data_IF_069862491215
#
_entry.id   IF_069862491215
#
_cell.length_a   1.000
_cell.length_b   1.000
_cell.length_c   1.000
_cell.angle_alpha   90.00
_cell.angle_beta   90.00
_cell.angle_gamma   90.00
#
_symmetry.space_group_name_H-M   'P 1'
#
loop_
_entity.id
_entity.type
_entity.pdbx_description
1 polymer ?
#
# COMPACT_ATOMS: atom_id res chain seq x y z
N UNK A 1 -11.94 -2.39 -25.31
CA UNK A 1 -11.51 -3.29 -24.30
C UNK A 1 -10.40 -3.08 -23.86
N UNK A 2 -10.04 -2.93 -22.56
CA UNK A 2 -9.04 -3.48 -21.33
C UNK A 2 -8.55 -5.04 -21.46
N UNK A 3 -7.20 -5.76 -21.56
CA UNK A 3 -6.94 -7.01 -21.51
C UNK A 3 -5.94 -7.01 -20.79
N UNK A 4 -5.84 -8.00 -19.63
CA UNK A 4 -4.89 -8.06 -19.09
C UNK A 4 -3.87 -9.65 -18.58
N UNK A 5 -2.98 -9.39 -18.91
CA UNK A 5 -2.52 -10.85 -18.65
C UNK A 5 -1.36 -11.25 -17.43
N UNK A 6 -1.04 -12.22 -17.08
CA UNK A 6 -0.56 -12.53 -16.16
C UNK A 6 0.53 -13.96 -16.33
N UNK A 7 1.61 -14.36 -16.10
CA UNK A 7 2.05 -15.37 -16.17
C UNK A 7 2.55 -15.92 -15.03
N UNK A 8 2.64 -17.31 -14.53
CA UNK A 8 3.06 -17.49 -13.44
C UNK A 8 4.02 -19.03 -13.75
N UNK A 9 5.79 -18.80 -13.16
CA UNK A 9 6.32 -19.79 -12.80
C UNK A 9 6.16 -20.61 -11.58
N UNK A 10 5.77 -21.90 -11.80
CA UNK A 10 5.58 -23.10 -10.93
C UNK A 10 7.13 -23.22 -10.58
N UNK A 11 7.82 -22.64 -10.05
CA UNK A 11 9.31 -23.00 -8.88
C UNK A 11 8.51 -23.65 -7.89
N UNK A 12 8.47 -24.91 -7.94
CA UNK A 12 8.20 -25.79 -6.79
C UNK A 12 9.13 -25.22 -5.53
N UNK A 13 8.47 -24.81 -4.75
CA UNK A 13 9.01 -24.01 -3.13
C UNK A 13 8.80 -23.45 -2.17
N UNK A 14 7.06 -22.80 -2.60
CA UNK A 14 6.43 -21.96 -1.39
C UNK A 14 5.52 -22.40 -0.76
N UNK A 15 5.11 -22.18 0.36
CA UNK A 15 3.83 -22.70 0.48
C UNK A 15 2.56 -22.21 0.15
N UNK A 16 1.37 -22.24 -0.21
CA UNK A 16 0.19 -22.69 -0.97
C UNK A 16 -0.34 -21.20 -0.63
N UNK A 17 -0.22 -20.69 0.65
CA UNK A 17 -1.03 -19.56 0.70
C UNK A 17 -0.26 -18.15 0.50
N UNK A 18 1.25 -18.62 0.50
CA UNK A 18 2.07 -17.77 -0.36
C UNK A 18 1.49 -17.34 -1.64
N UNK A 19 1.57 -18.68 -2.45
CA UNK A 19 1.00 -18.85 -3.79
C UNK A 19 0.11 -17.81 -4.22
N UNK A 20 -1.22 -18.04 -3.35
CA UNK A 20 -2.20 -17.43 -3.68
C UNK A 20 -2.08 -15.76 -3.56
N UNK A 21 -1.54 -15.42 -2.61
CA UNK A 21 -1.64 -14.26 -2.06
C UNK A 21 -0.37 -13.25 -3.18
N UNK A 22 1.18 -14.22 -3.91
CA UNK A 22 1.32 -13.25 -5.06
C UNK A 22 0.37 -13.48 -6.31
N UNK A 23 -0.27 -14.67 -6.37
CA UNK A 23 -1.41 -14.33 -7.72
C UNK A 23 -2.48 -13.48 -7.85
N UNK A 24 -3.01 -13.14 -6.32
CA UNK A 24 -3.80 -11.89 -6.06
C UNK A 24 -3.31 -10.52 -6.16
N UNK A 25 -2.14 -10.53 -5.86
CA UNK A 25 -1.25 -8.98 -5.71
C UNK A 25 -0.82 -9.14 -7.32
N UNK A 26 -0.75 -10.15 -8.69
CA UNK A 26 -0.40 -9.55 -9.75
C UNK A 26 -1.49 -9.34 -10.38
N UNK A 27 -2.80 -10.07 -10.13
CA UNK A 27 -4.27 -10.08 -10.62
C UNK A 27 -4.39 -8.53 -9.91
N UNK A 28 -4.26 -7.66 -9.22
CA UNK A 28 -4.99 -6.20 -8.75
C UNK A 28 -3.68 -5.39 -9.50
N UNK A 29 -2.14 -5.62 -9.78
CA UNK A 29 -1.92 -4.68 -10.65
C UNK A 29 -2.72 -5.07 -12.21
N UNK A 30 -3.11 -6.20 -12.65
CA UNK A 30 -3.56 -6.19 -13.97
C UNK A 30 -4.94 -5.25 -13.88
N UNK A 31 -5.46 -5.80 -12.98
CA UNK A 31 -6.99 -4.88 -12.58
C UNK A 31 -6.63 -3.36 -12.51
N UNK A 32 -5.64 -2.66 -12.76
CA UNK A 32 -5.29 -1.18 -12.44
C UNK A 32 -4.53 -0.77 -11.45
N UNK A 33 -4.23 -1.18 -10.60
CA UNK A 33 -4.04 -1.01 -9.70
C UNK A 33 -2.07 -0.36 -10.16
N UNK A 34 -1.89 1.34 -10.84
CA UNK A 34 -0.40 1.06 -11.39
C UNK A 34 -0.65 2.53 -11.08
N UNK A 35 0.55 3.15 -11.11
CA UNK A 35 0.63 4.71 -10.90
C UNK A 35 0.32 5.40 -12.45
N UNK A 36 0.17 4.73 -13.36
CA UNK A 36 0.32 5.45 -14.72
C UNK A 36 -1.25 5.55 -14.60
N UNK A 37 -2.47 4.57 -13.94
CA UNK A 37 -3.63 4.81 -14.08
C UNK A 37 -4.44 5.39 -12.76
N UNK A 38 -3.58 5.74 -11.88
CA UNK A 38 -3.87 6.25 -10.35
C UNK A 38 -3.26 7.88 -11.44
N UNK A 39 -2.19 8.22 -11.71
CA UNK A 39 -1.89 9.65 -12.65
C UNK A 39 -2.93 9.59 -13.65
N UNK A 40 -3.74 9.18 -14.03
CA UNK A 40 -4.89 9.42 -15.58
C UNK A 40 -6.12 9.39 -14.75
N UNK A 41 -6.02 8.55 -13.76
CA UNK A 41 -7.38 9.18 -12.79
C UNK A 41 -7.48 10.28 -12.01
N UNK A 42 -6.10 11.20 -11.85
CA UNK A 42 -5.75 12.17 -10.76
C UNK A 42 -6.02 12.14 -9.65
N UNK A 43 -5.90 10.65 -9.45
CA UNK A 43 -5.87 10.07 -7.62
C UNK A 43 -4.79 10.12 -6.99
N UNK A 44 -3.47 10.61 -7.38
CA UNK A 44 -1.82 10.33 -6.89
C UNK A 44 -1.55 12.13 -7.08
N UNK A 45 -1.03 12.39 -6.14
CA UNK A 45 0.47 13.63 -6.10
C UNK A 45 1.45 13.31 -5.88
N UNK A 46 2.43 14.25 -6.06
CA UNK A 46 3.68 14.94 -5.31
C UNK A 46 3.65 15.62 -4.46
N UNK A 47 3.97 15.03 -2.98
CA UNK A 47 3.91 15.92 -1.92
C UNK A 47 5.58 16.15 -1.98
N UNK A 48 5.63 17.15 -1.02
CA UNK A 48 7.23 17.49 -0.57
C UNK A 48 7.14 17.55 0.52
N UNK A 49 7.68 16.39 1.15
CA UNK A 49 7.74 16.14 2.85
C UNK A 49 8.98 17.13 3.25
N UNK A 50 8.93 17.76 4.69
CA UNK A 50 9.35 18.52 5.37
C UNK A 50 10.02 17.43 6.06
N UNK A 51 11.84 17.92 5.73
CA UNK A 51 12.26 17.11 6.56
C UNK A 51 13.66 16.38 5.62
N UNK A 52 13.68 16.12 4.36
CA UNK A 52 13.92 15.84 3.70
C UNK A 52 13.35 16.18 2.11
N UNK A 53 14.45 16.58 1.33
CA UNK A 53 14.35 17.13 -0.78
C UNK A 53 13.21 15.82 -0.83
N UNK A 54 12.77 14.61 -0.61
CA UNK A 54 12.14 13.66 -1.07
C UNK A 54 11.04 13.93 -1.35
N UNK A 55 10.72 13.15 -2.72
CA UNK A 55 9.27 13.64 -3.14
C UNK A 55 8.54 12.18 -2.48
N UNK A 56 7.23 12.11 -2.26
CA UNK A 56 6.57 11.63 -1.88
C UNK A 56 5.63 11.32 -2.66
N UNK A 57 5.30 10.22 -3.44
CA UNK A 57 4.19 10.13 -4.12
C UNK A 57 2.90 9.43 -2.81
N UNK A 58 1.71 10.23 -3.35
CA UNK A 58 0.55 9.72 -2.49
C UNK A 58 -0.66 10.00 -2.93
N UNK A 59 -1.60 8.79 -2.65
CA UNK A 59 -2.48 8.82 -3.00
C UNK A 59 -3.46 9.52 -2.30
N UNK A 60 -4.24 10.50 -2.83
CA UNK A 60 -4.67 11.38 -1.99
C UNK A 60 -6.72 11.58 -2.33
N UNK A 61 -7.32 10.96 -2.72
CA UNK A 61 -8.75 10.26 -3.28
C UNK A 61 -9.26 10.19 -1.74
N UNK A 62 -10.72 10.72 -1.57
CA UNK A 62 -11.17 11.16 -0.67
C UNK A 62 -12.08 9.78 0.07
N UNK A 63 -11.60 8.40 -0.66
CA UNK A 63 -11.63 7.17 0.07
C UNK A 63 -10.80 6.56 0.62
N UNK A 64 -9.74 6.90 -0.42
CA UNK A 64 -8.43 6.28 0.17
C UNK A 64 -8.19 6.85 1.42
N UNK A 65 -8.06 8.43 1.44
CA UNK A 65 -7.55 9.36 2.54
C UNK A 65 -8.23 8.64 3.85
N UNK A 66 -10.05 8.60 3.87
CA UNK A 66 -10.60 8.52 4.52
C UNK A 66 -10.09 6.74 5.39
N UNK A 67 -9.84 6.14 4.58
CA UNK A 67 -10.06 4.53 4.92
C UNK A 67 -8.39 4.33 5.49
N UNK A 68 -7.22 5.11 4.80
CA UNK A 68 -5.73 5.65 5.64
C UNK A 68 -6.15 6.16 7.01
N UNK A 69 -6.87 7.42 7.00
CA UNK A 69 -7.52 7.57 8.67
C UNK A 69 -7.83 6.99 9.39
N UNK A 70 -8.52 6.56 8.96
CA UNK A 70 -9.37 4.94 9.68
C UNK A 70 -8.35 4.05 10.06
N UNK A 71 -7.51 3.55 9.79
CA UNK A 71 -6.76 2.71 9.84
C UNK A 71 -5.22 2.91 10.62
N UNK A 72 -4.87 4.05 10.65
CA UNK A 72 -3.93 4.40 11.50
C UNK A 72 -4.20 5.33 12.49
N UNK A 73 -5.41 5.86 12.69
CA UNK A 73 -6.14 6.80 13.74
C UNK A 73 -4.86 7.88 13.74
N UNK A 74 -4.97 8.68 12.74
CA UNK A 74 -4.35 10.17 12.17
C UNK A 74 -5.37 10.93 11.25
N UNK A 75 -6.24 11.83 11.83
CA UNK A 75 -6.93 12.54 11.05
C UNK A 75 -6.28 13.37 10.34
N UNK A 76 -4.83 13.71 10.17
CA UNK A 76 -4.39 14.92 9.70
C UNK A 76 -3.71 14.40 8.47
N UNK A 77 -3.81 13.13 8.44
CA UNK A 77 -2.81 12.13 7.22
C UNK A 77 -3.68 12.69 5.75
N UNK A 78 -2.97 13.14 4.94
CA UNK A 78 -3.32 13.64 3.71
C UNK A 78 -3.59 12.76 2.85
N UNK A 79 -3.02 11.43 2.48
CA UNK A 79 -3.60 10.23 1.90
C UNK A 79 -2.79 9.08 2.09
N UNK A 80 -2.52 8.22 1.37
CA UNK A 80 -1.63 6.96 1.27
C UNK A 80 -0.29 6.99 0.70
N UNK A 81 0.44 6.89 1.12
CA UNK A 81 1.69 6.89 0.44
C UNK A 81 1.99 5.53 -0.12
N UNK A 82 2.47 5.88 -1.63
CA UNK A 82 3.26 4.73 -2.37
C UNK A 82 4.72 4.95 -2.13
N UNK A 83 5.37 3.31 -2.56
CA UNK A 83 6.87 3.42 -2.03
C UNK A 83 7.97 4.54 -2.94
N UNK A 84 9.18 4.94 -2.78
CA UNK A 84 9.89 5.88 -2.89
C UNK A 84 11.04 5.18 -3.94
N UNK A 85 11.06 4.04 -3.63
CA UNK A 85 12.13 2.65 -4.21
C UNK A 85 12.81 2.97 -5.65
N UNK A 86 13.28 3.95 -6.01
CA UNK A 86 14.09 4.27 -7.27
C UNK A 86 14.86 3.12 -7.61
N UNK A 87 14.22 2.21 -8.34
CA UNK A 87 15.20 1.46 -9.43
C UNK A 87 14.97 1.90 -10.91
N UNK A 88 16.11 1.49 -11.28
CA UNK A 88 16.56 1.83 -12.72
C UNK A 88 15.68 1.26 -13.93
N UNK A 89 14.74 0.39 -13.68
CA UNK A 89 14.08 -0.45 -14.53
C UNK A 89 12.58 -0.39 -14.63
N UNK A 90 12.04 1.12 -14.68
CA UNK A 90 10.35 1.02 -14.64
C UNK A 90 9.52 0.26 -13.68
N UNK A 91 9.72 0.08 -12.36
CA UNK A 91 8.92 -1.22 -11.78
C UNK A 91 8.09 -0.35 -10.82
N UNK A 92 8.67 0.90 -10.85
CA UNK A 92 8.33 1.67 -9.68
C UNK A 92 6.67 2.78 -9.43
N UNK A 93 6.28 2.85 -8.57
CA UNK A 93 4.98 3.47 -8.01
C UNK A 93 3.77 2.78 -8.06
N UNK A 94 3.62 1.33 -8.25
CA UNK A 94 2.64 0.54 -7.72
C UNK A 94 1.76 -0.07 -6.55
N UNK A 95 3.35 0.12 -5.74
CA UNK A 95 3.17 -0.51 -4.44
C UNK A 95 3.06 0.57 -3.21
N UNK A 96 2.48 0.05 -1.74
CA UNK A 96 2.53 1.05 -0.55
C UNK A 96 3.66 0.81 -0.20
N UNK A 97 3.78 1.99 0.40
CA UNK A 97 5.28 2.00 1.43
C UNK A 97 4.89 1.18 2.32
N UNK A 98 6.39 0.44 2.56
CA UNK A 98 6.84 -0.76 3.56
C UNK A 98 5.70 0.01 4.87
N UNK A 99 6.86 0.71 5.17
CA UNK A 99 6.72 1.79 6.77
C UNK A 99 5.11 1.48 6.83
N UNK A 100 4.25 1.90 6.23
CA UNK A 100 2.69 2.07 6.06
C UNK A 100 2.26 0.86 6.33
N UNK A 101 2.66 -0.06 5.13
CA UNK A 101 1.52 -0.91 4.87
C UNK A 101 2.62 -2.52 4.34
N UNK A 102 3.23 -3.03 5.49
CA UNK A 102 4.43 -4.39 5.41
C UNK A 102 3.42 -4.83 5.15
N UNK A 103 2.31 -5.49 5.55
CA UNK A 103 1.15 -6.59 5.58
C UNK A 103 0.24 -6.65 4.21
N UNK A 104 0.11 -5.20 3.93
CA UNK A 104 -1.37 -5.57 2.95
C UNK A 104 -0.82 -5.90 1.32
N UNK A 105 -1.60 -6.50 0.95
CA UNK A 105 -1.45 -7.35 -0.54
C UNK A 105 -0.72 -6.36 -1.41
N UNK A 106 -0.87 -5.40 -1.32
CA UNK A 106 -0.11 -4.30 -2.61
C UNK A 106 1.22 -3.45 -1.61
N UNK A 107 1.91 -4.51 -0.75
CA UNK A 107 2.84 -3.73 -0.23
C UNK A 107 4.35 -4.40 -0.68
N UNK A 108 5.44 -4.05 -0.85
CA UNK A 108 6.40 -3.83 -1.36
C UNK A 108 7.36 -5.13 -1.90
N UNK A 109 6.92 -5.84 -0.63
CA UNK A 109 7.23 -7.54 -0.83
C UNK A 109 6.51 -8.67 -0.30
N UNK A 110 5.36 -9.49 -0.89
CA UNK A 110 4.58 -9.81 -0.02
C UNK A 110 5.42 -11.18 0.12
N UNK A 111 7.11 -11.65 -0.17
CA UNK A 111 8.01 -12.69 0.45
C UNK A 111 8.14 -12.35 2.09
N UNK A 112 7.46 -11.14 2.27
CA UNK A 112 8.18 -10.92 3.69
C UNK A 112 6.72 -9.96 4.89
N UNK A 113 5.36 -9.91 4.03
CA UNK A 113 4.66 -9.43 4.83
C UNK A 113 2.84 -10.21 4.66
N UNK A 114 2.28 -9.98 5.35
CA UNK A 114 1.08 -11.49 5.32
C UNK A 114 -0.01 -10.91 3.96
N UNK A 115 0.20 -9.97 3.47
CA UNK A 115 -0.68 -10.17 1.88
C UNK A 115 -1.91 -9.98 2.12
N UNK A 116 -2.75 -8.81 2.98
CA UNK A 116 -4.13 -8.83 3.30
C UNK A 116 -4.73 -7.82 2.19
N UNK A 117 -6.32 -8.14 1.73
CA UNK A 117 -6.32 -7.62 0.80
C UNK A 117 -7.26 -6.40 1.97
N UNK A 118 -6.79 -5.00 2.26
CA UNK A 118 -7.55 -4.51 3.02
C UNK A 118 -8.37 -3.57 2.49
N UNK A 119 -8.86 -2.58 3.25
CA UNK A 119 -9.63 -1.40 2.79
C UNK A 119 -9.08 -0.42 1.99
N UNK A 120 -7.68 -0.04 2.14
CA UNK A 120 -6.78 0.87 1.80
C UNK A 120 -6.38 0.76 0.17
N UNK A 121 -6.38 -0.94 -0.38
CA UNK A 121 -6.28 -0.98 -1.53
C UNK A 121 -7.78 -1.29 -2.68
N UNK A 122 -8.11 -1.66 -1.62
CA UNK A 122 -10.18 -1.41 -1.84
C UNK A 122 -10.73 0.00 -2.28
N UNK A 123 -9.69 1.06 -1.60
CA UNK A 123 -10.64 2.44 -1.79
C UNK A 123 -9.61 2.86 -2.73
N UNK A 124 -8.67 2.60 -2.78
CA UNK A 124 -7.70 3.09 -4.46
C UNK A 124 -8.31 2.62 -5.38
N UNK A 125 -8.80 1.23 -5.31
CA UNK A 125 -9.70 0.81 -6.88
C UNK A 125 -11.31 1.98 -7.07
N UNK A 126 -11.81 2.00 -5.97
CA UNK A 126 -13.09 2.34 -5.73
C UNK A 126 -12.40 4.11 -6.59
N UNK A 127 -12.09 5.16 -6.12
CA UNK A 127 -11.45 6.17 -6.32
C UNK A 127 -11.16 6.33 -7.85
N UNK A 128 -10.84 5.10 -8.21
CA UNK A 128 -10.24 5.05 -9.48
C UNK A 128 -11.29 4.99 -10.43
N UNK A 129 -12.37 5.01 -9.84
CA UNK A 129 -14.31 5.00 -10.32
C UNK A 129 -14.08 3.44 -11.49
N UNK A 130 -13.27 2.65 -11.62
CA UNK A 130 -13.16 1.29 -11.84
C UNK A 130 -14.39 -0.21 -11.62
N UNK A 131 -14.29 0.54 -10.46
CA UNK A 131 -14.83 -0.75 -9.08
C UNK A 131 -15.86 -0.52 -8.19
N UNK A 132 -16.36 -1.23 -7.59
CA UNK A 132 -16.94 -0.75 -6.30
C UNK A 132 -16.71 -1.85 -5.53
N UNK A 133 -16.34 -1.26 -4.51
CA UNK A 133 -15.67 -2.17 -2.89
C UNK A 133 -16.86 -2.38 -2.00
N UNK A 134 -16.86 -3.39 -1.22
CA UNK A 134 -17.31 -4.68 -0.47
C UNK A 134 -16.50 -3.99 0.47
N UNK A 135 -16.69 -3.30 1.63
CA UNK A 135 -15.47 -3.00 2.83
C UNK A 135 -15.48 -3.91 3.97
N UNK A 136 -17.15 -4.61 3.72
CA UNK A 136 -17.29 -5.72 4.59
C UNK A 136 -16.87 -6.80 4.78
N UNK A 137 -16.00 -6.84 3.43
CA UNK A 137 -15.27 -8.14 3.12
C UNK A 137 -13.49 -8.01 3.13
N UNK A 138 -13.07 -6.64 3.64
CA UNK A 138 -11.95 -5.99 3.56
C UNK A 138 -11.24 -6.71 4.98
N UNK A 139 -10.08 -7.66 4.70
CA UNK A 139 -8.98 -8.18 6.07
C UNK A 139 -8.28 -6.93 6.34
N UNK A 140 -8.40 -7.29 7.66
CA UNK A 140 -8.02 -6.54 8.69
C UNK A 140 -6.12 -6.64 9.01
N UNK A 141 -5.57 -5.52 8.48
CA UNK A 141 -4.03 -5.77 9.06
C UNK A 141 -3.82 -5.03 10.31
N UNK A 142 -3.00 -5.56 11.12
CA UNK A 142 -2.47 -5.52 12.59
C UNK A 142 -1.14 -3.89 12.06
N UNK A 143 -0.14 -4.35 11.26
CA UNK A 143 0.72 -3.36 11.24
C UNK A 143 0.15 -2.39 10.52
N UNK A 144 0.66 -1.09 11.49
CA UNK A 144 0.43 0.69 11.87
C UNK A 144 -0.98 0.55 11.99
N UNK A 145 -1.90 -0.21 12.73
CA UNK A 145 -3.29 0.07 12.74
C UNK A 145 -3.25 0.94 14.22
N UNK A 146 -4.20 1.92 14.33
CA UNK A 146 -4.39 2.97 15.54
C UNK A 146 -2.61 3.29 16.14
N UNK A 147 -1.53 3.39 15.13
CA UNK A 147 -0.86 3.87 15.88
C UNK A 147 -0.38 5.75 16.09
N UNK A 148 -1.06 6.10 15.04
CA UNK A 148 -1.80 7.61 15.35
C UNK A 148 -0.45 8.25 14.32
N UNK A 149 -0.63 9.54 14.37
CA UNK A 149 -0.19 10.71 13.25
C UNK A 149 1.42 10.39 13.27
N UNK A 150 2.14 10.27 14.80
CA UNK A 150 3.59 10.09 15.14
C UNK A 150 4.40 9.32 14.48
N UNK A 151 3.72 8.31 14.52
CA UNK A 151 4.26 7.20 13.66
C UNK A 151 4.25 7.31 11.99
N UNK A 152 2.94 7.54 11.70
CA UNK A 152 2.71 7.95 10.09
C UNK A 152 3.63 9.48 9.29
N UNK A 153 3.79 10.04 10.69
CA UNK A 153 4.43 10.85 10.05
C UNK A 153 6.00 11.01 9.95
N UNK A 154 6.59 10.06 10.60
CA UNK A 154 8.12 9.90 10.72
C UNK A 154 7.98 8.68 9.60
N UNK A 155 9.37 8.64 9.03
CA UNK A 155 10.01 7.94 7.94
C UNK A 155 11.22 7.30 7.97
N UNK A 156 11.37 6.83 9.19
CA UNK A 156 12.57 6.10 9.47
C UNK A 156 12.43 5.54 10.95
N UNK A 157 13.28 4.36 10.72
CA UNK A 157 13.63 4.12 12.30
C UNK A 157 14.26 4.42 13.39
N UNK A 158 13.77 5.12 14.35
CA UNK A 158 14.59 5.57 15.45
C UNK A 158 14.96 4.11 16.43
N UNK A 159 16.33 4.38 16.97
CA UNK A 159 16.41 3.17 18.33
C UNK A 159 15.75 3.00 19.27
N UNK A 160 14.70 3.55 19.62
CA UNK A 160 13.62 3.51 21.08
C UNK A 160 12.17 3.04 20.04
N UNK A 161 11.98 2.90 18.91
CA UNK A 161 10.70 2.42 17.97
C UNK A 161 10.45 1.06 18.36
N UNK A 162 11.05 0.15 19.21
CA UNK A 162 10.83 -0.97 19.46
C UNK A 162 9.81 -0.66 21.31
N UNK A 163 10.19 0.09 21.77
CA UNK A 163 9.69 0.68 22.93
C UNK A 163 8.26 1.68 22.78
N UNK A 164 7.96 2.44 21.54
CA UNK A 164 6.81 3.26 21.06
C UNK A 164 6.12 2.28 20.10
N UNK A 165 6.58 1.52 19.64
CA UNK A 165 5.63 0.41 18.89
C UNK A 165 5.94 -0.62 18.85
N UNK A 166 5.52 -1.58 19.90
CA UNK A 166 6.64 -2.48 20.19
C UNK A 166 5.62 -4.29 19.78
N UNK A 167 4.62 -3.81 19.58
CA UNK A 167 3.61 -4.52 18.40
C UNK A 167 3.96 -4.67 16.90
N UNK A 168 5.05 -3.79 16.47
CA UNK A 168 5.70 -3.61 15.20
C UNK A 168 7.53 -3.99 15.26
N UNK A 169 8.21 -3.37 16.26
CA UNK A 169 9.26 -3.24 16.01
C UNK A 169 9.65 -3.75 17.38
N UNK A 170 11.17 -4.44 17.13
CA UNK A 170 12.06 -5.66 17.99
C UNK A 170 13.28 -5.08 18.65
#
# INVERSE_FOLDING_TARGET
MTVGAMNFYLSGGFHLWFAVRVVAHELVHVLGFSYQQMEAKSVVRTLTTRGYAAKSWTVLSTLTKEKSQEHFNCSSLEGMPLRDEYDDVSRLHSHWVRWHAKDELIGPTVATGAGFYTALTMAAFEDMGFYKANFSMAETMRWSKNVGCEFVNEKQCGPDDHTKFPAMFC
#
